data_IF_349926894391
#
_entry.id   IF_349926894391
#
_cell.length_a   1.000
_cell.length_b   1.000
_cell.length_c   1.000
_cell.angle_alpha   90.00
_cell.angle_beta   90.00
_cell.angle_gamma   90.00
#
_symmetry.space_group_name_H-M   'P 1'
#
loop_
_entity.id
_entity.type
_entity.pdbx_description
1 polymer ?
#
# COMPACT_ATOMS: atom_id res chain seq x y z
N UNK A 1 -10.60 -35.26 0.71
CA UNK A 1 -8.82 -34.74 0.18
C UNK A 1 -9.09 -33.47 -0.52
N UNK A 2 -8.78 -32.55 -0.25
CA UNK A 2 -8.33 -30.98 -1.15
C UNK A 2 -7.77 -31.27 -2.48
N UNK A 3 -8.54 -31.39 -3.61
CA UNK A 3 -7.43 -30.96 -5.27
C UNK A 3 -6.65 -30.33 -5.30
N UNK A 4 -5.69 -30.06 -5.30
CA UNK A 4 -4.34 -29.18 -5.71
C UNK A 4 -4.91 -28.50 -6.85
N UNK A 5 -5.46 -27.07 -6.71
CA UNK A 5 -5.08 -26.66 -8.17
C UNK A 5 -3.63 -26.91 -8.67
N UNK A 6 -3.11 -27.55 -9.77
CA UNK A 6 -1.55 -27.35 -10.47
C UNK A 6 -0.39 -27.22 -9.49
N UNK A 7 -0.36 -28.09 -7.98
CA UNK A 7 0.96 -28.49 -7.74
C UNK A 7 1.10 -27.72 -6.52
N UNK A 8 1.36 -26.71 -5.95
CA UNK A 8 0.81 -25.72 -5.10
C UNK A 8 -0.30 -25.30 -4.15
N UNK A 9 -0.09 -25.76 -3.17
CA UNK A 9 -1.34 -25.68 -1.61
C UNK A 9 -1.09 -24.06 -1.12
N UNK A 10 -2.34 -23.97 -0.94
CA UNK A 10 -2.52 -22.08 -0.62
C UNK A 10 -1.87 -22.57 1.02
N UNK A 11 -0.97 -21.79 1.83
CA UNK A 11 -0.57 -21.94 3.35
C UNK A 11 -1.35 -20.83 3.87
N UNK A 12 -2.46 -20.94 4.64
CA UNK A 12 -3.61 -20.24 5.72
C UNK A 12 -1.92 -19.41 6.13
N UNK A 13 -1.11 -19.79 7.07
CA UNK A 13 -0.21 -18.74 7.94
C UNK A 13 0.08 -17.83 6.85
N UNK A 14 0.49 -17.76 5.17
CA UNK A 14 0.87 -16.69 4.76
C UNK A 14 -0.39 -16.00 4.00
N UNK A 15 -1.74 -16.37 4.31
CA UNK A 15 -3.60 -15.99 3.88
C UNK A 15 -3.14 -15.74 2.46
N UNK A 16 -2.66 -16.89 1.87
CA UNK A 16 -2.59 -17.01 0.27
C UNK A 16 -4.19 -17.01 0.19
N UNK A 17 -4.45 -16.70 -1.12
CA UNK A 17 -6.13 -16.58 -1.94
C UNK A 17 -5.62 -16.50 -3.27
N UNK A 18 -5.43 -17.62 -4.24
CA UNK A 18 -5.33 -17.91 -5.37
C UNK A 18 -6.08 -17.33 -6.50
N UNK A 19 -5.72 -16.36 -7.34
CA UNK A 19 -6.69 -15.73 -8.13
C UNK A 19 -6.85 -16.59 -9.27
N UNK A 20 -8.08 -16.88 -9.86
CA UNK A 20 -8.54 -18.00 -10.83
C UNK A 20 -8.75 -17.28 -12.13
N UNK A 21 -9.05 -16.26 -11.98
CA UNK A 21 -9.77 -15.07 -13.22
C UNK A 21 -8.56 -14.71 -13.87
N UNK A 22 -8.29 -15.39 -15.28
CA UNK A 22 -7.17 -14.54 -15.68
C UNK A 22 -7.90 -13.57 -16.78
N UNK A 23 -9.19 -13.11 -16.77
CA UNK A 23 -9.66 -11.56 -17.10
C UNK A 23 -9.21 -10.67 -15.84
N UNK A 24 -9.56 -10.34 -15.02
CA UNK A 24 -9.58 -10.02 -13.48
C UNK A 24 -7.54 -9.71 -13.44
N UNK A 25 -6.61 -10.73 -13.89
CA UNK A 25 -5.61 -10.87 -13.59
C UNK A 25 -4.88 -9.88 -14.58
N UNK A 26 -5.84 -10.14 -16.18
CA UNK A 26 -5.20 -9.25 -17.11
C UNK A 26 -5.37 -7.92 -17.02
N UNK A 27 -6.78 -7.24 -16.37
CA UNK A 27 -7.17 -6.05 -16.17
C UNK A 27 -6.32 -5.48 -15.19
N UNK A 28 -5.25 -6.26 -13.96
CA UNK A 28 -5.10 -5.61 -12.97
C UNK A 28 -3.34 -5.37 -13.61
N UNK A 29 -2.41 -6.27 -14.42
CA UNK A 29 -1.84 -6.19 -15.11
C UNK A 29 -1.82 -4.80 -15.87
N UNK A 30 -2.85 -4.70 -17.19
CA UNK A 30 -3.14 -3.64 -17.54
C UNK A 30 -3.05 -2.05 -16.41
N UNK A 31 -3.22 -1.84 -15.36
CA UNK A 31 -3.49 -0.90 -14.63
C UNK A 31 -2.30 -0.29 -14.22
N UNK A 32 -1.06 -0.73 -15.27
CA UNK A 32 -0.13 0.43 -14.76
C UNK A 32 0.11 0.75 -16.05
N UNK A 33 0.31 2.15 -15.56
CA UNK A 33 0.25 3.34 -16.11
C UNK A 33 1.68 4.37 -16.81
N UNK A 34 3.11 3.14 -16.40
CA UNK A 34 4.03 3.83 -16.69
C UNK A 34 4.09 5.03 -16.19
N UNK A 35 3.82 5.75 -14.92
CA UNK A 35 3.64 6.74 -14.05
C UNK A 35 5.36 7.14 -14.19
N UNK A 36 5.86 8.27 -14.83
CA UNK A 36 7.12 8.84 -14.66
C UNK A 36 8.15 7.93 -15.38
N UNK A 37 7.71 7.09 -16.29
CA UNK A 37 8.53 6.36 -17.54
C UNK A 37 9.59 5.40 -17.18
N UNK A 38 9.34 4.78 -15.13
CA UNK A 38 9.54 3.23 -14.81
C UNK A 38 9.34 2.29 -15.93
N UNK A 39 10.54 1.53 -16.43
CA UNK A 39 10.89 -0.01 -17.15
C UNK A 39 10.71 -0.83 -16.34
N UNK A 40 11.27 -0.63 -14.78
CA UNK A 40 11.23 -1.49 -14.21
C UNK A 40 10.10 -2.55 -13.27
N UNK A 41 9.28 -3.44 -13.28
CA UNK A 41 7.97 -3.63 -12.39
C UNK A 41 8.15 -5.26 -11.33
N UNK A 42 8.08 -4.63 -10.08
CA UNK A 42 8.31 -5.85 -9.13
C UNK A 42 6.96 -6.10 -8.72
N UNK A 43 6.46 -7.97 -9.01
CA UNK A 43 5.26 -8.22 -8.59
C UNK A 43 5.80 -8.84 -6.85
N UNK A 44 5.13 -8.64 -6.07
CA UNK A 44 5.33 -9.04 -4.78
C UNK A 44 4.43 -9.88 -4.72
N UNK A 45 4.42 -11.30 -4.15
CA UNK A 45 3.82 -12.37 -4.06
C UNK A 45 3.28 -13.04 -5.52
N UNK A 46 4.31 -13.51 -6.52
CA UNK A 46 3.08 -14.27 -7.61
C UNK A 46 2.90 -15.21 -7.68
N UNK A 47 2.68 -15.69 -6.41
CA UNK A 47 2.28 -17.18 -6.32
C UNK A 47 2.83 -18.28 -7.69
N UNK A 48 1.73 -19.11 -7.95
CA UNK A 48 2.15 -19.51 -9.10
C UNK A 48 1.66 -18.40 -10.48
N UNK A 49 2.16 -17.33 -10.89
CA UNK A 49 2.80 -16.64 -11.93
C UNK A 49 1.27 -15.92 -12.24
N UNK A 50 -0.49 -16.11 -11.84
CA UNK A 50 -1.13 -15.57 -12.46
C UNK A 50 -1.37 -14.06 -12.55
N UNK A 51 -0.80 -13.15 -12.34
CA UNK A 51 0.06 -11.67 -12.89
C UNK A 51 0.77 -11.56 -14.02
N UNK A 52 2.07 -12.52 -13.53
CA UNK A 52 3.09 -12.51 -13.96
C UNK A 52 2.69 -12.69 -15.60
N UNK A 53 2.25 -13.42 -15.72
CA UNK A 53 2.20 -14.01 -17.30
C UNK A 53 1.31 -13.31 -18.29
N UNK A 54 0.94 -11.68 -17.54
CA UNK A 54 0.06 -10.57 -18.42
C UNK A 54 1.20 -9.84 -18.31
N UNK A 55 1.99 -9.61 -17.11
CA UNK A 55 3.45 -8.62 -16.91
C UNK A 55 4.33 -8.82 -17.99
N UNK A 56 4.77 -10.35 -18.12
CA UNK A 56 5.49 -10.83 -18.99
C UNK A 56 5.24 -9.99 -20.50
N UNK A 57 3.98 -10.45 -21.37
CA UNK A 57 4.02 -9.68 -22.44
C UNK A 57 4.03 -8.54 -22.41
N UNK A 58 3.86 -7.47 -22.06
CA UNK A 58 4.31 -6.25 -21.95
C UNK A 58 5.62 -5.95 -22.01
N UNK A 59 5.95 -5.64 -22.96
CA UNK A 59 7.59 -5.14 -23.50
C UNK A 59 7.90 -4.08 -23.39
N UNK A 60 7.26 -3.44 -22.90
CA UNK A 60 8.18 -2.19 -21.99
C UNK A 60 8.59 -2.21 -20.49
N UNK A 61 8.33 -3.27 -20.01
CA UNK A 61 8.61 -3.43 -18.34
C UNK A 61 9.71 -4.71 -18.79
N UNK A 62 10.63 -4.44 -17.98
CA UNK A 62 11.79 -5.29 -16.46
C UNK A 62 10.95 -5.74 -15.66
N UNK A 63 10.24 -7.17 -15.68
CA UNK A 63 9.57 -7.86 -14.19
C UNK A 63 10.46 -8.90 -13.69
N UNK A 64 10.52 -8.25 -12.28
CA UNK A 64 11.44 -9.01 -11.71
C UNK A 64 10.34 -9.35 -10.28
N UNK A 65 9.92 -10.79 -9.60
CA UNK A 65 9.25 -11.17 -9.03
C UNK A 65 9.81 -10.98 -7.35
N UNK A 66 9.52 -10.74 -6.20
CA UNK A 66 9.74 -11.46 -5.26
C UNK A 66 8.58 -12.29 -3.87
N UNK A 67 9.28 -13.73 -4.06
CA UNK A 67 8.31 -14.64 -3.10
C UNK A 67 8.92 -15.40 -2.22
N UNK A 68 8.23 -15.11 -1.18
CA UNK A 68 8.48 -15.73 0.09
C UNK A 68 8.18 -17.16 -0.01
N UNK A 69 7.33 -18.08 -0.78
CA UNK A 69 6.73 -19.30 -0.40
C UNK A 69 7.66 -20.20 -1.24
N UNK A 70 8.91 -20.96 -0.85
CA UNK A 70 9.50 -21.73 -1.67
C UNK A 70 8.84 -22.90 -3.09
N UNK A 71 7.55 -22.98 -2.62
CA UNK A 71 6.95 -24.42 -3.24
C UNK A 71 6.39 -23.14 -4.45
N UNK A 72 6.05 -22.23 -4.42
CA UNK A 72 5.72 -21.27 -5.50
C UNK A 72 7.13 -20.93 -6.01
N UNK A 73 8.00 -20.59 -5.41
CA UNK A 73 9.20 -20.42 -6.56
C UNK A 73 9.85 -21.37 -7.06
N UNK A 74 9.73 -22.15 -6.93
CA UNK A 74 9.78 -23.30 -8.14
C UNK A 74 9.03 -23.80 -8.68
N UNK A 75 7.97 -23.79 -8.46
CA UNK A 75 6.78 -23.56 -9.27
C UNK A 75 7.12 -22.52 -10.56
N UNK A 76 7.31 -21.66 -10.26
CA UNK A 76 7.77 -20.42 -11.03
C UNK A 76 8.98 -20.66 -12.06
N UNK A 77 10.24 -21.21 -11.35
CA UNK A 77 11.29 -21.24 -12.39
C UNK A 77 11.15 -22.45 -12.97
N UNK A 78 10.50 -23.71 -13.09
CA UNK A 78 10.05 -24.31 -14.05
C UNK A 78 8.79 -23.85 -15.04
N UNK A 79 8.32 -22.62 -14.93
CA UNK A 79 6.98 -22.37 -15.63
C UNK A 79 7.41 -20.99 -16.35
N UNK A 80 8.48 -20.05 -15.68
CA UNK A 80 8.97 -18.86 -16.73
C UNK A 80 10.51 -18.81 -16.05
N UNK A 81 11.57 -19.73 -16.97
CA UNK A 81 12.99 -20.08 -16.59
C UNK A 81 13.62 -18.94 -16.63
N UNK A 82 12.72 -17.62 -17.61
CA UNK A 82 14.15 -16.35 -18.08
C UNK A 82 13.31 -15.56 -16.82
N UNK A 83 12.48 -15.79 -15.90
CA UNK A 83 11.86 -14.70 -15.09
C UNK A 83 12.60 -14.58 -13.94
N UNK A 84 12.89 -13.43 -13.51
CA UNK A 84 14.01 -12.67 -12.23
C UNK A 84 13.52 -13.05 -10.99
N UNK A 85 13.59 -13.91 -10.34
CA UNK A 85 13.31 -14.46 -8.62
C UNK A 85 14.01 -13.88 -7.70
N UNK A 86 13.26 -13.19 -6.88
CA UNK A 86 13.82 -12.83 -5.34
C UNK A 86 13.04 -14.51 -4.46
N UNK A 87 13.66 -14.78 -4.23
CA UNK A 87 13.52 -15.79 -2.98
C UNK A 87 13.37 -15.31 -1.37
N UNK A 88 12.64 -14.35 -1.34
CA UNK A 88 12.93 -13.43 0.15
C UNK A 88 11.33 -12.65 0.20
N UNK A 89 11.70 -12.46 1.67
CA UNK A 89 10.73 -11.73 2.14
C UNK A 89 10.56 -9.89 1.84
N UNK A 90 9.36 -9.50 1.07
CA UNK A 90 9.01 -7.84 0.74
C UNK A 90 9.49 -7.44 2.08
N UNK A 91 8.98 -7.64 3.29
CA UNK A 91 8.83 -7.01 4.36
C UNK A 91 10.34 -6.65 4.71
N UNK A 92 11.15 -7.65 4.67
CA UNK A 92 12.33 -7.78 5.05
C UNK A 92 13.75 -7.41 4.22
N UNK A 93 13.24 -7.62 2.81
CA UNK A 93 14.70 -6.80 1.91
C UNK A 93 14.74 -5.41 2.10
N UNK A 94 16.33 -5.38 2.16
CA UNK A 94 16.70 -3.94 1.62
C UNK A 94 16.45 -3.71 0.19
N UNK A 95 16.00 -2.61 -0.51
CA UNK A 95 16.08 -1.78 -1.31
C UNK A 95 16.59 -1.27 -2.00
N UNK A 96 17.76 -0.97 -1.17
CA UNK A 96 18.94 -0.27 -1.85
C UNK A 96 19.43 -0.95 -3.05
N UNK A 97 19.62 -2.49 -3.41
CA UNK A 97 20.31 -3.18 -4.52
C UNK A 97 18.53 -2.77 -5.31
N UNK A 98 17.86 -2.92 -4.94
CA UNK A 98 16.55 -2.02 -6.66
C UNK A 98 17.34 -1.46 -7.32
N UNK A 99 16.50 -1.35 -8.56
CA UNK A 99 16.62 -0.49 -9.53
C UNK A 99 15.63 0.91 -9.08
N UNK A 100 16.60 1.70 -9.01
CA UNK A 100 15.36 3.18 -8.92
C UNK A 100 14.60 3.56 -9.98
N UNK A 101 13.36 3.88 -9.04
CA UNK A 101 12.02 3.93 -10.17
C UNK A 101 11.43 2.23 -10.93
N UNK A 102 11.17 1.91 -9.92
CA UNK A 102 10.03 0.75 -10.49
C UNK A 102 8.81 0.89 -9.51
N UNK A 103 7.92 0.22 -10.57
CA UNK A 103 6.06 0.35 -10.04
C UNK A 103 6.13 -1.00 -9.26
N UNK A 104 5.46 -1.28 -8.08
CA UNK A 104 4.80 -2.33 -7.90
C UNK A 104 3.93 -2.83 -7.92
N UNK A 105 3.74 -4.10 -8.25
CA UNK A 105 2.16 -4.88 -8.49
C UNK A 105 1.79 -5.94 -7.24
N UNK A 106 0.33 -6.26 -6.79
CA UNK A 106 0.52 -7.44 -6.68
C UNK A 106 -0.81 -7.82 -5.87
N UNK A 107 -1.14 -8.76 -5.56
CA UNK A 107 -2.37 -9.66 -5.37
C UNK A 107 -1.92 -9.84 -3.62
N UNK A 108 -2.23 -8.33 -2.99
CA UNK A 108 -1.76 -8.31 -1.81
C UNK A 108 -2.39 -9.48 -0.79
N UNK A 109 -1.92 -10.34 0.35
CA UNK A 109 -2.41 -10.90 1.06
C UNK A 109 -2.60 -10.05 2.32
N UNK A 110 -4.18 -10.09 2.44
CA UNK A 110 -4.61 -9.34 3.89
C UNK A 110 -3.80 -9.01 4.70
N UNK A 111 -3.12 -9.57 5.56
CA UNK A 111 -2.58 -9.79 6.43
C UNK A 111 -1.58 -8.62 6.97
N UNK A 112 -0.62 -8.34 5.67
CA UNK A 112 0.33 -7.72 5.34
C UNK A 112 0.21 -6.17 4.48
N UNK A 113 -1.37 -5.79 4.40
CA UNK A 113 -1.65 -4.86 3.79
C UNK A 113 -0.98 -3.55 3.97
N UNK A 114 -0.97 -3.78 5.49
CA UNK A 114 -0.18 -2.55 6.09
C UNK A 114 1.09 -1.73 5.68
N UNK A 115 1.62 -3.40 6.29
CA UNK A 115 2.78 -3.04 6.26
C UNK A 115 3.74 -3.10 4.99
N UNK A 116 2.76 -3.52 3.55
CA UNK A 116 3.62 -3.12 2.54
C UNK A 116 3.42 -1.77 2.42
N UNK A 117 2.39 -1.00 2.92
CA UNK A 117 2.05 0.49 2.07
C UNK A 117 3.06 1.36 3.16
N UNK A 118 3.62 0.98 4.71
CA UNK A 118 4.22 1.74 5.07
C UNK A 118 5.68 1.42 4.42
N UNK A 119 6.14 0.41 3.88
CA UNK A 119 7.58 0.19 3.47
C UNK A 119 7.12 1.23 1.84
N UNK A 120 5.62 0.93 1.04
CA UNK A 120 6.21 1.87 0.04
C UNK A 120 6.48 3.22 0.56
N UNK A 121 5.49 3.77 1.21
CA UNK A 121 5.96 5.37 1.98
C UNK A 121 7.30 5.63 2.27
N UNK A 122 8.15 4.56 2.77
CA UNK A 122 9.01 4.95 3.18
C UNK A 122 10.62 4.68 2.13
N UNK A 123 9.86 4.18 0.87
CA UNK A 123 10.63 4.13 -0.50
C UNK A 123 10.09 4.97 -1.40
N UNK A 124 9.35 5.53 -0.87
CA UNK A 124 8.14 6.59 -1.93
C UNK A 124 9.30 7.22 -3.01
N UNK A 125 10.31 7.49 -3.08
CA UNK A 125 11.54 8.43 -3.98
C UNK A 125 11.49 7.18 -5.15
N UNK A 126 11.41 5.82 -5.13
CA UNK A 126 11.97 4.89 -5.64
C UNK A 126 10.34 4.26 -6.18
N UNK A 127 9.28 4.28 -5.64
CA UNK A 127 8.38 3.91 -5.77
C UNK A 127 7.66 4.81 -6.54
N UNK A 128 7.39 5.13 -7.88
CA UNK A 128 6.80 5.66 -8.22
C UNK A 128 5.12 5.47 -8.65
N UNK A 129 4.63 4.37 -8.78
CA UNK A 129 3.33 3.53 -9.07
C UNK A 129 3.53 2.31 -8.44
N UNK A 130 2.48 2.43 -7.68
CA UNK A 130 1.53 0.78 -7.24
C UNK A 130 0.59 0.08 -7.51
N UNK A 131 0.20 -1.07 -8.12
CA UNK A 131 -1.17 -1.13 -8.62
C UNK A 131 -1.48 -2.04 -7.61
N UNK A 132 -2.63 -2.29 -6.78
CA UNK A 132 -2.35 -3.60 -5.69
C UNK A 132 -4.18 -3.95 -5.53
N UNK A 133 -4.45 -5.21 -5.27
CA UNK A 133 -5.69 -6.01 -4.87
C UNK A 133 -5.74 -6.31 -3.73
N UNK A 134 -6.51 -5.68 -2.68
CA UNK A 134 -6.57 -5.56 -1.26
C UNK A 134 -7.96 -6.31 -0.71
N UNK A 135 -8.08 -5.91 0.57
CA UNK A 135 -9.61 -5.77 0.83
C UNK A 135 -10.33 -4.94 0.89
N UNK A 136 -11.86 -4.77 0.47
CA UNK A 136 -12.66 -3.46 0.15
C UNK A 136 -12.56 -2.59 0.73
N UNK A 137 -12.71 -2.85 2.15
CA UNK A 137 -12.93 -2.02 3.58
C UNK A 137 -11.57 -1.41 3.49
N UNK A 138 -10.07 -1.62 3.04
CA UNK A 138 -9.19 -1.05 3.13
C UNK A 138 -9.08 -0.39 1.87
N UNK A 139 -9.36 -0.66 1.01
CA UNK A 139 -9.23 -0.07 -0.41
C UNK A 139 -10.32 1.52 0.16
N UNK A 140 -11.37 1.07 0.11
CA UNK A 140 -12.76 2.40 0.60
C UNK A 140 -11.84 3.11 1.59
N UNK A 141 -11.11 2.56 2.57
CA UNK A 141 -10.68 3.56 3.47
C UNK A 141 -9.49 4.63 3.14
N UNK A 142 -8.43 3.85 2.20
CA UNK A 142 -6.94 4.45 1.97
C UNK A 142 -7.87 5.69 0.43
N UNK A 143 -8.97 5.34 -0.29
CA UNK A 143 -9.53 6.41 -0.97
C UNK A 143 -10.12 7.20 -0.69
N UNK A 144 -10.81 7.26 1.14
CA UNK A 144 -11.86 7.92 1.66
C UNK A 144 -10.90 9.27 1.13
N UNK A 145 -11.99 10.74 1.38
CA UNK A 145 -11.27 11.81 1.65
C UNK A 145 -11.02 12.28 2.94
N UNK A 146 -10.97 13.34 2.98
CA UNK A 146 -11.16 14.20 4.65
C UNK A 146 -12.62 13.79 5.43
N UNK A 147 -12.99 14.11 6.61
CA UNK A 147 -15.17 14.31 6.68
C UNK A 147 -15.65 13.07 6.58
N UNK A 148 -14.95 11.77 6.43
CA UNK A 148 -15.30 10.56 5.44
C UNK A 148 -15.34 9.57 7.06
N UNK A 149 -16.06 8.34 7.72
CA UNK A 149 -15.30 8.27 8.91
C UNK A 149 -14.88 6.58 8.06
N UNK A 150 -14.38 6.58 6.98
CA UNK A 150 -13.40 5.60 6.79
C UNK A 150 -12.27 6.37 6.64
N UNK A 151 -12.00 7.27 6.44
CA UNK A 151 -10.42 8.25 5.91
C UNK A 151 -10.12 7.63 7.48
N UNK A 152 -8.54 7.61 7.38
CA UNK A 152 -8.00 7.06 8.24
C UNK A 152 -6.29 6.96 8.12
N UNK A 153 -5.34 6.39 9.12
CA UNK A 153 -4.18 6.73 8.79
C UNK A 153 -3.54 6.83 7.55
N UNK A 154 -3.33 5.51 6.35
CA UNK A 154 -2.91 5.40 5.65
C UNK A 154 -3.56 6.05 4.38
N UNK A 155 -4.76 7.00 4.93
CA UNK A 155 -5.80 7.36 3.80
C UNK A 155 -4.63 9.00 4.04
N UNK A 156 -4.43 9.40 4.82
CA UNK A 156 -3.54 10.49 4.99
C UNK A 156 -2.08 10.23 4.82
N UNK A 157 -1.39 9.18 5.27
CA UNK A 157 -0.05 9.73 4.80
C UNK A 157 0.13 8.68 3.27
N UNK A 158 -0.42 7.83 2.45
CA UNK A 158 -0.70 7.79 1.72
C UNK A 158 -1.00 8.78 0.59
N UNK A 159 -1.86 9.77 0.71
CA UNK A 159 -2.64 10.87 0.08
C UNK A 159 -1.40 11.84 0.09
N UNK A 160 -0.80 12.12 0.98
CA UNK A 160 0.44 13.13 0.87
C UNK A 160 1.23 13.45 -0.03
N UNK A 161 1.22 11.79 -0.61
CA UNK A 161 2.55 11.68 -1.84
C UNK A 161 2.10 10.77 -2.98
N UNK A 162 0.76 10.44 -2.82
CA UNK A 162 0.22 9.83 -4.22
C UNK A 162 -1.17 10.16 -4.45
N UNK A 163 -1.72 10.23 -5.51
CA UNK A 163 -3.20 10.38 -6.02
C UNK A 163 -3.56 8.63 -6.17
N UNK A 164 -4.71 8.90 -5.12
CA UNK A 164 -4.89 7.69 -5.57
C UNK A 164 -6.18 7.41 -6.34
N UNK A 165 -6.41 6.24 -6.90
CA UNK A 165 -7.77 5.97 -7.82
C UNK A 165 -8.27 4.37 -7.67
N UNK A 166 -9.42 4.25 -6.91
CA UNK A 166 -10.36 3.19 -6.88
C UNK A 166 -10.84 2.42 -7.95
N UNK A 167 -10.06 1.79 -8.55
CA UNK A 167 -10.39 0.91 -10.30
C UNK A 167 -11.58 0.17 -10.49
N UNK A 168 -11.42 -1.02 -9.39
CA UNK A 168 -12.78 -1.49 -9.27
C UNK A 168 -12.81 -3.36 -8.18
N UNK A 169 -13.97 -3.11 -8.16
CA UNK A 169 -14.34 -3.96 -6.93
C UNK A 169 -14.08 -5.99 -7.59
N UNK A 170 -13.72 -6.83 -6.97
CA UNK A 170 -13.23 -8.22 -6.94
C UNK A 170 -14.00 -8.53 -6.08
N UNK A 171 -14.89 -9.94 -6.53
CA UNK A 171 -15.73 -10.72 -5.99
C UNK A 171 -14.89 -11.78 -5.45
N UNK A 172 -15.40 -12.79 -4.14
CA UNK A 172 -14.78 -13.76 -3.57
C UNK A 172 -14.50 -15.18 -4.41
N UNK A 173 -15.37 -15.40 -5.32
CA UNK A 173 -15.67 -16.55 -5.75
C UNK A 173 -14.78 -16.73 -6.93
N UNK A 174 -13.82 -15.67 -7.59
CA UNK A 174 -12.69 -15.86 -8.32
C UNK A 174 -11.37 -16.26 -7.72
N UNK A 175 -11.43 -16.65 -6.69
CA UNK A 175 -9.95 -17.29 -5.47
C UNK A 175 -10.29 -18.70 -5.34
N UNK A 176 -9.30 -18.77 -5.10
CA UNK A 176 -9.28 -20.32 -4.39
C UNK A 176 -8.08 -20.18 -3.08
N UNK A 177 -8.38 -20.79 -1.94
CA UNK A 177 -9.67 -20.63 -1.24
C UNK A 177 -10.39 -19.27 -1.15
N UNK A 178 -11.94 -19.26 -1.74
CA UNK A 178 -12.46 -18.08 -1.57
C UNK A 178 -12.60 -17.19 -0.24
N UNK A 179 -12.29 -16.14 -0.07
CA UNK A 179 -11.60 -14.92 0.53
C UNK A 179 -13.36 -15.18 1.35
N UNK A 180 -12.94 -14.49 2.82
CA UNK A 180 -14.40 -13.97 3.77
C UNK A 180 -15.14 -12.63 3.04
N UNK A 181 -13.78 -11.95 2.27
CA UNK A 181 -14.35 -10.34 1.84
C UNK A 181 -14.14 -10.66 0.82
N UNK A 182 -15.17 -9.79 -0.04
CA UNK A 182 -14.25 -8.55 -1.45
C UNK A 182 -13.14 -7.85 -1.03
N UNK A 183 -12.34 -8.24 -2.40
CA UNK A 183 -11.31 -7.20 -2.52
C UNK A 183 -12.11 -6.42 -3.79
N UNK A 184 -11.08 -5.27 -3.82
CA UNK A 184 -10.92 -4.15 -4.46
C UNK A 184 -9.25 -4.00 -5.11
N UNK A 185 -9.56 -3.36 -6.50
CA UNK A 185 -7.85 -3.10 -7.13
C UNK A 185 -7.75 -1.47 -6.74
N UNK A 186 -6.86 -0.83 -6.11
CA UNK A 186 -6.18 0.46 -6.59
C UNK A 186 -5.30 0.99 -7.10
N UNK A 187 -5.22 1.69 -7.87
CA UNK A 187 -3.89 2.41 -8.32
C UNK A 187 -3.50 3.69 -6.89
N UNK A 188 -2.01 3.54 -6.70
CA UNK A 188 -1.46 4.88 -6.40
C UNK A 188 -0.44 5.10 -7.65
N UNK A 189 -0.37 6.57 -7.71
CA UNK A 189 0.40 7.03 -8.73
C UNK A 189 1.46 8.73 -7.70
N UNK A 190 2.34 8.18 -7.63
CA UNK A 190 2.91 9.37 -6.86
C UNK A 190 3.07 11.19 -7.20
N UNK A 191 2.71 11.58 -6.34
CA UNK A 191 1.98 13.04 -6.60
C UNK A 191 3.62 13.80 -6.52
N UNK A 192 3.23 14.91 -7.12
CA UNK A 192 4.40 16.06 -6.72
C UNK A 192 5.22 16.23 -5.81
N UNK A 193 4.60 15.82 -4.60
CA UNK A 193 5.20 16.42 -2.82
C UNK A 193 6.21 15.20 -3.03
N UNK A 194 7.19 16.09 -3.25
CA UNK A 194 8.43 15.22 -2.60
C UNK A 194 8.85 15.21 -1.11
N UNK A 195 8.89 16.05 -0.19
CA UNK A 195 8.83 16.03 0.92
C UNK A 195 7.91 17.14 1.41
N UNK A 196 7.36 16.74 2.57
CA UNK A 196 6.58 18.44 3.36
C UNK A 196 6.98 19.18 3.57
N UNK A 197 6.29 20.06 3.71
CA UNK A 197 6.56 21.24 4.57
C UNK A 197 6.98 21.49 6.26
N UNK A 198 7.16 20.00 6.52
CA UNK A 198 7.02 20.09 8.32
C UNK A 198 8.13 18.67 8.31
N UNK A 199 8.45 18.16 9.79
CA UNK A 199 9.26 17.50 9.92
C UNK A 199 8.48 16.15 9.82
N UNK A 200 8.76 15.31 8.91
CA UNK A 200 8.10 14.10 8.42
C UNK A 200 8.15 12.73 9.33
N UNK A 201 8.69 12.77 10.30
CA UNK A 201 8.34 11.98 11.59
C UNK A 201 7.69 12.34 12.48
N UNK A 202 8.03 13.61 12.97
CA UNK A 202 6.52 14.25 13.65
C UNK A 202 5.66 14.34 12.66
N UNK A 203 5.36 14.23 11.97
CA UNK A 203 3.94 14.33 10.71
C UNK A 203 3.21 12.89 11.23
N UNK A 204 4.08 11.88 11.09
CA UNK A 204 3.41 10.14 11.33
C UNK A 204 3.47 10.24 12.37
N UNK A 205 4.05 10.50 13.25
CA UNK A 205 3.43 10.82 14.58
C UNK A 205 2.42 11.27 15.00
N UNK A 206 2.11 12.84 14.63
CA UNK A 206 0.96 13.16 15.13
C UNK A 206 -0.64 12.34 14.16
N UNK A 207 -0.59 11.87 13.13
CA UNK A 207 -1.21 11.37 12.61
C UNK A 207 -1.84 9.98 12.81
N UNK A 208 -0.64 9.12 13.75
CA UNK A 208 -0.91 7.67 14.23
C UNK A 208 -1.94 8.14 15.79
N UNK A 209 -1.11 9.43 16.23
CA UNK A 209 -1.50 9.38 17.64
C UNK A 209 -2.89 10.19 17.18
N UNK A 210 -3.21 10.95 16.13
CA UNK A 210 -4.66 11.59 16.18
C UNK A 210 -5.40 10.16 16.43
N UNK A 211 -5.66 9.74 15.14
CA UNK A 211 -6.14 8.66 14.70
C UNK A 211 -6.20 7.64 16.18
N UNK A 212 -5.90 6.78 17.03
CA UNK A 212 -6.12 6.43 18.16
C UNK A 212 -6.75 6.18 18.91
N UNK A 213 -7.82 7.66 19.20
CA UNK A 213 -9.23 7.80 19.96
C UNK A 213 -9.58 8.40 19.06
N UNK A 214 -9.69 7.62 17.54
CA UNK A 214 -10.91 8.46 16.91
C UNK A 214 -11.99 9.02 17.11
N UNK A 215 -12.90 8.39 18.60
CA UNK A 215 -14.01 9.28 19.06
C UNK A 215 -13.98 10.69 19.74
N UNK A 216 -12.31 10.86 19.93
CA UNK A 216 -12.09 12.00 20.86
C UNK A 216 -11.57 13.11 19.70
N UNK A 217 -11.82 14.59 20.16
CA UNK A 217 -10.73 15.24 19.60
C UNK A 217 -9.17 15.90 19.70
N UNK A 218 -9.18 16.04 18.78
CA UNK A 218 -7.26 16.30 18.52
C UNK A 218 -7.01 16.53 19.65
N UNK A 219 -7.20 17.64 20.57
CA UNK A 219 -7.08 17.98 21.88
C UNK A 219 -6.48 17.00 22.82
N UNK A 220 -7.46 16.04 22.91
CA UNK A 220 -7.71 15.17 23.94
C UNK A 220 -6.57 13.54 22.97
N UNK A 221 -7.10 13.41 21.78
CA UNK A 221 -5.77 12.53 21.03
C UNK A 221 -4.43 12.96 20.84
N UNK A 222 -3.85 14.35 21.26
CA UNK A 222 -2.80 14.41 21.18
C UNK A 222 -1.96 14.90 22.45
N UNK A 223 -2.73 14.58 23.40
CA UNK A 223 -2.23 14.71 24.84
C UNK A 223 -0.93 14.30 25.32
N UNK A 224 -0.84 12.76 25.02
CA UNK A 224 0.05 12.41 25.42
C UNK A 224 1.27 12.24 24.45
N UNK A 225 1.19 13.65 23.78
CA UNK A 225 2.58 14.84 22.80
C UNK A 225 2.89 16.40 23.85
N UNK A 226 2.37 16.47 24.88
CA UNK A 226 2.34 17.19 25.81
C UNK A 226 3.12 18.48 24.73
N UNK A 227 1.93 18.64 23.96
CA UNK A 227 2.09 20.28 22.66
C UNK A 227 2.25 21.09 24.08
N UNK A 228 2.57 22.47 23.80
CA UNK A 228 3.07 23.67 23.99
C UNK A 228 2.16 24.25 24.15
N UNK A 229 1.73 25.07 25.02
CA UNK A 229 0.12 26.34 25.54
C UNK A 229 -0.04 26.71 24.17
N UNK A 230 1.07 27.61 23.29
CA UNK A 230 0.63 28.07 22.33
C UNK A 230 -0.23 27.45 21.20
N UNK A 231 0.30 25.91 20.47
CA UNK A 231 -0.40 25.11 20.00
C UNK A 231 -1.41 24.84 20.78
N UNK A 232 -1.88 24.91 21.63
CA UNK A 232 -3.39 24.45 22.75
C UNK A 232 -4.44 25.37 22.12
N UNK A 233 -4.24 26.18 21.68
CA UNK A 233 -5.16 27.42 20.64
C UNK A 233 -5.57 27.36 19.80
N UNK A 234 -5.10 26.34 19.22
CA UNK A 234 -4.89 25.93 17.82
C UNK A 234 -6.78 25.60 17.55
N UNK A 235 -7.61 26.21 16.52
CA UNK A 235 -9.12 25.50 16.95
C UNK A 235 -9.11 24.02 15.91
N UNK A 236 -7.72 23.24 14.83
CA UNK A 236 -7.60 22.46 14.61
C UNK A 236 -7.95 21.64 15.66
N UNK A 237 -7.83 21.69 16.86
CA UNK A 237 -7.16 20.90 17.75
C UNK A 237 -9.35 20.21 18.68
N UNK A 238 -9.77 21.33 17.84
CA UNK A 238 -11.57 21.35 18.62
C UNK A 238 -12.03 20.17 17.27
N UNK A 239 -11.36 19.92 16.60
CA UNK A 239 -11.89 18.45 15.36
C UNK A 239 -11.13 17.40 15.65
N UNK A 240 -12.05 16.65 15.03
CA UNK A 240 -11.35 14.91 15.21
C UNK A 240 -10.46 14.78 14.10
N UNK A 241 -9.78 13.46 14.26
CA UNK A 241 -8.32 13.53 13.27
C UNK A 241 -9.27 12.91 11.84
N UNK A 242 -10.25 12.71 11.26
CA UNK A 242 -11.28 12.34 10.06
C UNK A 242 -11.29 13.71 9.57
N UNK A 243 -11.78 14.76 10.21
CA UNK A 243 -12.17 15.79 9.56
C UNK A 243 -11.41 16.45 8.62
N UNK A 244 -9.61 16.21 9.21
CA UNK A 244 -8.22 17.13 8.76
C UNK A 244 -7.92 16.64 7.70
N UNK A 245 -7.27 17.27 6.63
CA UNK A 245 -7.51 17.17 5.48
C UNK A 245 -5.51 16.91 5.61
N UNK A 246 -4.70 16.01 4.47
CA UNK A 246 -3.44 16.29 4.18
C UNK A 246 -2.52 17.84 4.60
N UNK A 247 -3.12 18.43 4.26
CA UNK A 247 -2.62 19.79 4.53
C UNK A 247 -2.69 20.46 6.06
N UNK A 248 -4.16 19.94 6.51
CA UNK A 248 -4.58 20.65 7.55
C UNK A 248 -3.37 19.66 8.75
N UNK A 249 -3.22 19.04 8.67
CA UNK A 249 -2.20 17.87 9.10
C UNK A 249 -0.42 18.41 9.28
N UNK A 250 -0.34 19.06 8.03
CA UNK A 250 0.74 19.16 7.65
C UNK A 250 0.95 20.74 8.55
N UNK A 251 0.22 21.76 8.27
CA UNK A 251 -0.07 22.61 8.87
C UNK A 251 0.28 22.91 10.63
N UNK A 252 -0.85 21.65 10.78
CA UNK A 252 -0.59 21.28 12.49
C UNK A 252 1.04 21.30 13.24
N UNK A 253 1.31 20.05 12.38
CA UNK A 253 2.45 19.55 12.89
C UNK A 253 3.55 20.81 12.82
N UNK A 254 3.48 21.92 11.43
CA UNK A 254 4.78 23.16 11.21
C UNK A 254 4.29 23.69 12.84
N UNK A 255 2.96 24.01 12.89
CA UNK A 255 2.73 24.61 14.79
C UNK A 255 3.18 23.87 15.81
N UNK A 256 3.23 22.32 16.23
CA UNK A 256 3.75 21.87 16.80
C UNK A 256 5.43 21.81 16.61
N UNK A 257 6.46 21.76 15.89
CA UNK A 257 7.85 22.08 15.42
C UNK A 257 8.02 23.04 16.38
N UNK A 258 7.42 24.30 15.54
CA UNK A 258 7.56 25.57 15.96
C UNK A 258 7.64 25.87 17.13
N UNK A 259 7.02 25.85 18.08
CA UNK A 259 6.50 26.27 19.53
C UNK A 259 7.25 24.96 20.19
N UNK A 260 8.23 23.84 19.63
CA UNK A 260 8.99 23.16 20.45
C UNK A 260 10.37 23.63 20.30
N UNK A 261 10.91 24.56 19.28
CA UNK A 261 12.16 25.11 18.62
C UNK A 261 12.09 26.32 20.01
N UNK A 262 11.24 27.12 20.53
CA UNK A 262 11.00 28.14 21.34
C UNK A 262 10.51 27.85 22.94
#
# INVERSE_FOLDING_TARGET
MKKSISGVRPKKFLGQHFLKDHTIAENIALSLTGHIGYQQVLEVGPGMGVLTQFLLKQSEYEVTVIEIDDESVVYLKKHYPDLSILNDDFLKIDHSPLPHHQAIIDNITYNITSQIFFKVLDHRQIVPEVVGMIQKEVADRICSPPGNKAYGILSVLLQAYYTIEYLFTVEPQVFHPPPKVRSAVIRLKRNKTMQLDCDEKLFKKVVKQGFQNRRKTLRNALKPLNLPESVRQSSMLNLRAEQLSVEDFVQLTQQIEQAWKH
#
